data_IF_833994816972
#
_entry.id   IF_833994816972
#
_cell.length_a   1.000
_cell.length_b   1.000
_cell.length_c   1.000
_cell.angle_alpha   90.00
_cell.angle_beta   90.00
_cell.angle_gamma   90.00
#
_symmetry.space_group_name_H-M   'P 1'
#
loop_
_entity.id
_entity.type
_entity.pdbx_description
1 polymer ?
#
# COMPACT_ATOMS: atom_id res chain seq x y z
N UNK A 1 30.09 -20.17 -38.58
CA UNK A 1 30.87 -19.71 -39.70
C UNK A 1 30.19 -18.28 -39.39
N UNK A 2 30.98 -16.63 -38.85
CA UNK A 2 30.96 -15.08 -38.73
C UNK A 2 29.62 -14.95 -39.18
N UNK A 3 29.43 -13.64 -38.45
CA UNK A 3 30.20 -12.59 -38.12
C UNK A 3 29.60 -11.58 -37.11
N UNK A 4 30.50 -10.97 -36.57
CA UNK A 4 30.87 -9.93 -34.94
C UNK A 4 31.07 -8.63 -36.34
N UNK A 5 29.65 -7.69 -35.70
CA UNK A 5 30.14 -6.34 -35.80
C UNK A 5 29.74 -5.20 -34.83
N UNK A 6 30.86 -4.58 -34.21
CA UNK A 6 30.81 -3.89 -33.18
C UNK A 6 30.77 -2.19 -33.90
N UNK A 7 31.44 -1.66 -32.97
CA UNK A 7 31.20 0.21 -33.31
C UNK A 7 29.74 0.88 -33.03
N UNK A 8 29.82 2.34 -31.87
CA UNK A 8 31.20 3.31 -31.84
C UNK A 8 30.81 3.78 -30.40
N UNK A 9 31.64 4.37 -29.94
CA UNK A 9 31.26 5.15 -28.90
C UNK A 9 31.11 6.46 -29.75
N UNK A 10 30.46 7.51 -28.52
CA UNK A 10 30.44 9.04 -28.40
C UNK A 10 30.97 9.42 -27.31
N UNK A 11 32.20 10.42 -27.23
CA UNK A 11 32.78 10.66 -25.97
C UNK A 11 32.49 12.24 -26.08
N UNK A 12 31.88 13.08 -25.00
CA UNK A 12 32.77 14.35 -24.60
C UNK A 12 31.06 15.48 -24.52
N UNK A 13 31.17 16.57 -23.42
CA UNK A 13 31.92 17.19 -22.72
C UNK A 13 31.62 18.08 -21.81
N UNK A 14 32.71 18.13 -20.63
CA UNK A 14 32.34 18.79 -19.54
C UNK A 14 32.30 20.08 -19.15
N UNK A 15 32.14 20.63 -18.04
CA UNK A 15 32.16 22.05 -17.50
C UNK A 15 31.34 22.74 -16.55
N UNK A 16 31.05 22.64 -15.54
CA UNK A 16 31.39 23.05 -14.27
C UNK A 16 30.66 24.63 -13.75
N UNK A 17 30.05 24.86 -12.76
CA UNK A 17 30.67 25.67 -11.65
C UNK A 17 29.97 25.55 -10.50
N UNK A 18 30.83 25.84 -9.04
CA UNK A 18 30.02 25.92 -7.84
C UNK A 18 29.55 27.35 -7.67
N UNK A 19 28.35 27.43 -6.93
CA UNK A 19 28.40 28.49 -6.10
C UNK A 19 28.13 28.03 -4.86
N UNK A 20 28.94 28.62 -3.89
CA UNK A 20 28.93 28.56 -2.60
C UNK A 20 28.02 29.66 -1.85
N UNK A 21 26.97 29.44 -0.86
CA UNK A 21 27.13 30.73 -0.26
C UNK A 21 25.70 30.22 0.27
N UNK A 22 25.92 30.22 1.63
CA UNK A 22 23.86 30.05 2.20
C UNK A 22 23.65 29.43 3.72
N UNK A 23 24.74 29.36 4.51
CA UNK A 23 24.81 29.06 6.06
C UNK A 23 24.25 29.94 6.88
N UNK A 24 22.63 29.49 6.84
CA UNK A 24 21.19 29.63 7.78
C UNK A 24 20.10 29.09 8.60
N UNK A 25 21.19 28.78 9.54
CA UNK A 25 19.95 28.14 11.36
C UNK A 25 19.13 26.96 10.84
N UNK A 26 20.13 26.10 11.82
CA UNK A 26 19.16 25.61 13.10
C UNK A 26 17.81 25.11 12.71
N UNK A 27 17.88 23.40 11.88
CA UNK A 27 16.81 22.34 11.88
C UNK A 27 17.23 20.92 12.90
N UNK A 28 16.95 21.11 14.31
CA UNK A 28 17.40 19.82 15.22
C UNK A 28 17.28 18.60 14.31
N UNK A 29 18.32 17.86 14.58
CA UNK A 29 18.24 16.44 14.14
C UNK A 29 17.02 15.43 14.17
N UNK A 30 16.66 14.81 13.17
CA UNK A 30 16.25 13.81 13.13
C UNK A 30 16.72 13.24 12.27
N UNK A 31 18.04 12.25 12.35
CA UNK A 31 18.66 11.49 12.02
C UNK A 31 18.26 10.60 11.04
N UNK A 32 18.24 9.72 10.10
CA UNK A 32 18.09 8.27 10.35
C UNK A 32 17.22 7.64 9.79
N UNK A 33 16.20 8.16 9.05
CA UNK A 33 15.03 7.35 8.45
C UNK A 33 15.91 6.93 6.90
N UNK A 34 16.81 6.15 6.96
CA UNK A 34 17.50 5.59 6.01
C UNK A 34 16.55 4.40 5.42
N UNK A 35 16.55 4.53 3.96
CA UNK A 35 16.21 3.45 2.95
C UNK A 35 14.22 2.74 2.97
N UNK A 36 14.39 2.91 4.18
CA UNK A 36 12.67 2.18 5.12
C UNK A 36 11.62 3.22 4.40
N UNK A 37 10.64 2.54 3.33
CA UNK A 37 9.36 2.79 3.12
C UNK A 37 8.56 3.14 3.90
N UNK A 38 7.92 4.84 4.01
CA UNK A 38 7.00 4.80 5.43
C UNK A 38 5.51 3.78 5.79
N UNK A 39 5.58 3.75 6.48
CA UNK A 39 4.57 2.75 7.07
C UNK A 39 5.21 1.19 7.45
N UNK A 40 6.33 1.31 7.18
CA UNK A 40 7.25 -0.07 7.84
C UNK A 40 7.63 -0.09 9.22
N UNK A 41 7.71 -0.74 10.31
CA UNK A 41 8.00 -1.22 11.24
C UNK A 41 9.39 -0.62 12.00
N UNK A 42 10.30 -0.27 12.58
CA UNK A 42 11.69 -0.79 12.53
C UNK A 42 11.80 -2.01 12.86
N UNK A 43 11.30 -2.70 13.55
CA UNK A 43 11.53 -4.32 13.67
C UNK A 43 11.42 -5.02 12.76
N UNK A 44 10.80 -4.61 11.42
CA UNK A 44 10.66 -5.52 10.65
C UNK A 44 11.85 -5.90 9.75
N UNK A 45 11.60 -6.85 9.10
CA UNK A 45 12.73 -7.88 8.33
C UNK A 45 12.62 -7.76 6.90
N UNK A 46 13.32 -7.28 6.03
CA UNK A 46 12.85 -6.84 4.50
C UNK A 46 13.10 -8.20 3.78
N UNK A 47 12.37 -8.82 3.52
CA UNK A 47 12.05 -10.24 2.68
C UNK A 47 12.69 -9.56 1.30
N UNK A 48 11.78 -8.43 0.43
CA UNK A 48 12.41 -8.25 -0.74
C UNK A 48 11.65 -6.70 -1.08
N UNK A 49 12.18 -5.97 -1.97
CA UNK A 49 11.71 -4.69 -2.73
C UNK A 49 11.53 -5.06 -3.99
N UNK A 50 10.70 -4.12 -4.91
CA UNK A 50 10.56 -3.98 -6.51
C UNK A 50 9.57 -3.25 -6.42
N UNK A 51 9.50 -2.99 -8.16
CA UNK A 51 8.89 -2.16 -8.79
C UNK A 51 7.70 -2.99 -9.36
N UNK A 52 6.41 -2.01 -9.37
CA UNK A 52 5.18 -2.25 -10.32
C UNK A 52 5.33 -1.15 -11.21
N UNK A 53 4.88 -1.86 -12.56
CA UNK A 53 4.34 -0.95 -13.13
C UNK A 53 2.97 -1.02 -13.42
N UNK A 54 2.28 0.50 -13.67
CA UNK A 54 1.14 0.76 -13.42
C UNK A 54 1.09 1.45 -14.62
N UNK A 55 -0.66 1.36 -15.58
CA UNK A 55 -0.63 1.99 -17.05
C UNK A 55 -0.22 3.50 -17.10
N UNK A 56 0.33 4.28 -16.35
CA UNK A 56 0.77 5.63 -16.88
C UNK A 56 2.19 5.90 -16.11
N UNK A 57 3.03 4.84 -14.93
CA UNK A 57 3.74 4.86 -13.52
C UNK A 57 3.99 4.32 -13.08
N UNK A 58 5.16 3.86 -12.38
CA UNK A 58 5.90 2.98 -11.46
C UNK A 58 5.73 3.07 -10.07
N UNK A 59 4.96 2.11 -9.27
CA UNK A 59 5.03 1.63 -7.78
C UNK A 59 6.25 1.05 -7.29
N UNK A 60 6.92 1.59 -6.20
CA UNK A 60 7.16 0.82 -5.55
C UNK A 60 6.68 -0.18 -4.38
N UNK A 61 6.64 -1.46 -4.50
CA UNK A 61 6.39 -2.04 -3.43
C UNK A 61 7.86 -2.96 -2.65
N UNK A 62 7.07 -3.15 -1.74
CA UNK A 62 8.02 -3.93 -0.59
C UNK A 62 7.44 -5.06 0.67
N UNK A 63 7.66 -6.36 0.49
CA UNK A 63 7.41 -7.35 0.96
C UNK A 63 8.07 -7.31 2.55
N UNK A 64 7.36 -7.67 3.60
CA UNK A 64 8.23 -8.10 4.79
C UNK A 64 7.46 -8.58 6.17
N UNK A 65 8.63 -9.49 6.87
CA UNK A 65 7.56 -10.05 8.10
C UNK A 65 8.12 -9.09 9.35
N UNK A 66 7.67 -9.55 10.33
CA UNK A 66 7.61 -9.24 12.04
C UNK A 66 8.44 -10.20 12.45
N UNK A 67 9.65 -10.05 13.46
CA UNK A 67 10.02 -10.87 13.65
C UNK A 67 8.76 -11.57 15.09
N UNK A 68 7.98 -10.75 15.78
CA UNK A 68 7.05 -10.91 16.70
C UNK A 68 5.31 -11.55 15.82
N UNK A 69 5.28 -11.66 14.63
CA UNK A 69 4.56 -11.80 14.07
C UNK A 69 4.98 -13.22 12.76
N UNK A 70 5.38 -14.15 13.31
CA UNK A 70 6.28 -15.40 12.28
C UNK A 70 5.33 -15.87 11.00
N UNK A 71 3.77 -15.87 11.46
CA UNK A 71 2.55 -16.87 10.77
C UNK A 71 2.14 -15.34 9.62
N UNK A 72 3.39 -14.45 9.49
CA UNK A 72 2.99 -13.45 8.68
C UNK A 72 3.47 -12.72 7.42
N UNK A 73 2.97 -12.04 6.74
CA UNK A 73 3.79 -11.36 5.51
C UNK A 73 2.86 -10.45 5.33
N UNK A 74 3.72 -9.19 4.56
CA UNK A 74 3.27 -7.69 4.95
C UNK A 74 3.52 -7.36 3.34
N UNK A 75 2.58 -6.45 2.52
CA UNK A 75 3.40 -6.13 1.42
C UNK A 75 2.59 -4.73 1.46
N UNK A 76 3.57 -3.69 1.39
CA UNK A 76 3.40 -2.66 0.82
C UNK A 76 3.23 -2.28 0.22
N UNK A 77 2.21 -0.99 -0.74
CA UNK A 77 2.55 -0.40 -1.92
C UNK A 77 2.82 1.26 -1.46
N UNK A 78 4.24 1.70 -2.61
CA UNK A 78 4.35 3.21 -2.22
C UNK A 78 3.52 4.49 -2.78
N UNK A 79 3.78 5.25 -2.21
CA UNK A 79 2.86 6.65 -2.62
C UNK A 79 3.36 7.75 -3.02
N UNK A 80 3.64 7.87 -4.61
CA UNK A 80 3.60 8.88 -5.08
C UNK A 80 2.63 10.02 -6.08
N UNK A 81 2.98 11.23 -5.67
CA UNK A 81 1.68 12.49 -6.21
C UNK A 81 1.36 11.91 -7.37
N UNK A 82 1.74 11.35 -8.11
CA UNK A 82 1.34 10.90 -9.70
C UNK A 82 0.00 9.64 -9.98
N UNK A 83 0.76 8.80 -8.95
CA UNK A 83 -0.64 7.38 -8.40
C UNK A 83 -1.61 7.94 -7.85
N UNK A 84 -1.75 9.24 -6.89
CA UNK A 84 -2.87 9.94 -6.28
C UNK A 84 -3.94 9.81 -7.73
N UNK A 85 -2.90 10.61 -9.00
CA UNK A 85 -4.52 11.56 -9.92
C UNK A 85 -4.86 10.24 -11.02
N UNK A 86 -4.41 8.92 -10.84
CA UNK A 86 -4.86 8.04 -11.01
C UNK A 86 -5.84 6.95 -10.29
N UNK A 87 -6.01 7.83 -9.31
CA UNK A 87 -7.08 6.79 -8.30
C UNK A 87 -6.22 5.95 -7.59
N UNK A 88 -5.00 5.46 -7.83
CA UNK A 88 -4.33 4.54 -7.30
C UNK A 88 -3.74 5.17 -5.99
N UNK A 89 -4.36 4.21 -4.67
CA UNK A 89 -4.25 4.20 -3.49
C UNK A 89 -2.82 3.64 -3.05
N UNK A 90 -2.35 3.96 -2.48
CA UNK A 90 -1.48 3.45 -0.98
C UNK A 90 -2.33 2.25 -0.07
N UNK A 91 -1.96 0.71 -0.06
CA UNK A 91 -2.47 -0.32 0.58
C UNK A 91 -1.45 -0.67 1.15
N UNK A 92 -1.47 -1.65 1.94
CA UNK A 92 -0.84 -1.85 3.00
C UNK A 92 -1.40 -3.45 2.58
N UNK A 93 -1.00 -4.75 2.26
CA UNK A 93 -1.67 -6.07 2.61
C UNK A 93 -1.36 -6.69 3.40
N UNK A 94 -1.91 -7.67 4.38
CA UNK A 94 -1.71 -8.53 5.52
C UNK A 94 -1.91 -10.26 4.67
N UNK A 95 -1.07 -10.85 4.77
CA UNK A 95 -1.45 -12.55 4.56
C UNK A 95 -1.03 -13.16 5.82
N UNK A 96 -2.04 -13.60 6.41
CA UNK A 96 -2.06 -14.26 7.84
C UNK A 96 -2.51 -15.19 7.31
N UNK A 97 -1.76 -16.43 8.20
CA UNK A 97 -1.41 -17.72 8.09
C UNK A 97 -1.94 -18.28 9.64
N UNK A 98 -2.52 -17.32 10.69
CA UNK A 98 -2.36 -17.72 11.98
C UNK A 98 -4.16 -18.78 11.92
N UNK A 99 -4.16 -19.84 12.92
CA UNK A 99 -5.21 -20.56 13.10
C UNK A 99 -5.30 -21.33 12.00
N UNK A 100 -4.37 -21.74 10.58
CA UNK A 100 -4.38 -22.99 9.51
C UNK A 100 -5.41 -22.18 8.71
N UNK A 101 -6.00 -20.95 9.08
CA UNK A 101 -6.34 -20.69 7.48
C UNK A 101 -5.84 -19.50 6.96
N UNK A 102 -5.73 -19.54 5.65
CA UNK A 102 -4.90 -18.35 5.38
C UNK A 102 -5.88 -16.92 5.25
N UNK A 103 -5.63 -16.00 5.55
CA UNK A 103 -6.98 -14.70 5.48
C UNK A 103 -6.00 -13.28 4.81
N UNK A 104 -6.58 -13.19 3.66
CA UNK A 104 -5.73 -11.30 3.17
C UNK A 104 -6.34 -9.97 3.58
N UNK A 105 -5.89 -9.35 3.96
CA UNK A 105 -6.53 -8.18 4.22
C UNK A 105 -6.16 -6.89 3.94
N UNK A 106 -6.86 -5.95 2.67
CA UNK A 106 -6.41 -5.03 2.21
C UNK A 106 -6.82 -3.63 2.93
N UNK A 107 -5.76 -3.03 3.75
CA UNK A 107 -5.66 -1.60 4.49
C UNK A 107 -5.47 -0.78 3.32
N UNK A 108 -6.33 0.48 2.80
CA UNK A 108 -6.48 1.40 2.14
C UNK A 108 -7.56 2.65 2.69
N UNK A 109 -6.15 3.79 3.27
CA UNK A 109 -6.55 4.75 4.18
C UNK A 109 -7.72 4.34 5.13
N UNK A 110 -8.92 4.32 5.11
CA UNK A 110 -10.11 4.56 6.30
C UNK A 110 -10.78 2.92 5.56
N UNK A 111 -10.22 2.22 4.80
CA UNK A 111 -10.82 1.23 4.58
C UNK A 111 -10.14 -0.01 5.24
N UNK A 112 -10.25 -1.64 5.35
CA UNK A 112 -9.97 -2.50 5.33
C UNK A 112 -10.90 -3.46 4.93
N UNK A 113 -10.54 -4.71 4.29
CA UNK A 113 -10.96 -5.49 3.29
C UNK A 113 -10.45 -6.30 3.78
N UNK A 114 -11.37 -7.72 3.93
CA UNK A 114 -10.91 -8.94 3.38
C UNK A 114 -10.98 -9.12 2.10
N UNK A 115 -10.04 -9.98 1.38
CA UNK A 115 -9.82 -10.74 -0.01
C UNK A 115 -10.23 -12.00 0.14
N UNK A 116 -10.97 -12.39 -0.26
CA UNK A 116 -11.23 -14.09 -0.37
C UNK A 116 -10.74 -14.49 -1.17
N UNK A 117 -9.02 -15.32 -1.34
CA UNK A 117 -8.04 -15.84 -1.89
C UNK A 117 -8.38 -17.49 -1.57
N UNK A 118 -8.07 -18.02 -2.63
CA UNK A 118 -7.83 -19.92 -2.75
C UNK A 118 -7.32 -20.33 -1.27
N UNK A 119 -8.00 -21.22 -0.96
CA UNK A 119 -7.45 -21.99 0.65
C UNK A 119 -6.25 -22.99 0.68
N UNK A 120 -5.56 -22.51 -0.80
CA UNK A 120 -4.40 -23.20 -0.70
C UNK A 120 -3.14 -22.44 -0.99
N UNK A 121 -3.67 -20.90 -0.22
CA UNK A 121 -2.27 -19.99 -0.03
C UNK A 121 -1.59 -20.51 1.01
N UNK A 122 -0.10 -20.72 1.25
CA UNK A 122 0.25 -20.96 2.31
C UNK A 122 1.74 -20.13 2.13
N UNK A 123 2.10 -19.91 3.40
CA UNK A 123 3.15 -18.87 4.09
C UNK A 123 4.74 -18.55 3.44
N UNK A 124 5.06 -20.21 3.41
CA UNK A 124 6.36 -20.34 2.25
C UNK A 124 5.96 -20.41 0.89
N UNK A 125 4.76 -20.35 0.40
CA UNK A 125 4.69 -19.91 -0.83
C UNK A 125 4.79 -18.45 -0.96
N UNK A 126 4.08 -17.86 -0.04
CA UNK A 126 3.89 -15.97 -0.08
C UNK A 126 5.36 -15.97 0.06
N UNK A 127 6.10 -16.05 0.82
CA UNK A 127 7.45 -15.89 0.76
C UNK A 127 8.35 -16.04 -0.37
N UNK A 128 8.25 -17.67 -0.72
CA UNK A 128 8.95 -17.72 -1.69
C UNK A 128 8.50 -16.78 -2.99
N UNK A 129 7.19 -16.47 -3.42
CA UNK A 129 6.69 -15.89 -4.39
C UNK A 129 7.23 -13.67 -4.15
N UNK A 130 7.13 -13.70 -2.85
CA UNK A 130 8.14 -12.07 -2.40
C UNK A 130 9.15 -11.84 -2.89
N UNK A 131 9.91 -13.17 -2.11
CA UNK A 131 11.84 -12.99 -2.50
C UNK A 131 12.07 -12.88 -3.99
N UNK A 132 11.29 -14.11 -4.58
CA UNK A 132 11.35 -14.08 -6.52
C UNK A 132 11.37 -12.55 -7.00
N UNK A 133 10.50 -11.67 -6.56
CA UNK A 133 10.55 -10.27 -6.91
C UNK A 133 11.76 -9.62 -7.16
N UNK A 134 12.40 -9.72 -5.89
CA UNK A 134 13.78 -9.02 -5.38
C UNK A 134 15.09 -8.22 -6.14
N UNK A 135 14.60 -6.50 -6.48
CA UNK A 135 15.27 -6.29 -7.32
C UNK A 135 14.36 -6.02 -8.74
N UNK A 136 13.28 -6.72 -8.88
CA UNK A 136 12.55 -6.81 -10.30
C UNK A 136 11.72 -5.32 -10.46
N UNK A 137 11.35 -5.26 -12.03
CA UNK A 137 9.97 -4.48 -12.58
C UNK A 137 8.98 -5.51 -13.12
N UNK A 138 8.21 -5.67 -11.92
CA UNK A 138 6.91 -6.25 -12.87
C UNK A 138 5.91 -5.69 -14.26
N UNK A 139 5.57 -6.27 -14.57
CA UNK A 139 4.58 -5.53 -15.63
C UNK A 139 2.94 -5.06 -15.07
N UNK A 140 2.45 -4.25 -15.65
CA UNK A 140 1.09 -4.02 -15.41
C UNK A 140 0.56 -5.32 -15.43
N UNK A 141 -0.82 -5.23 -14.93
CA UNK A 141 -1.95 -6.54 -14.60
C UNK A 141 -3.25 -5.77 -15.18
N UNK A 142 -4.43 -6.20 -15.39
CA UNK A 142 -5.34 -5.59 -15.95
C UNK A 142 -6.12 -5.85 -14.78
N UNK A 143 -6.56 -4.66 -13.78
CA UNK A 143 -7.29 -4.71 -12.79
C UNK A 143 -8.31 -5.55 -12.33
N UNK A 144 -8.04 -5.94 -11.70
CA UNK A 144 -9.27 -6.92 -11.32
C UNK A 144 -10.92 -6.55 -10.45
N UNK A 145 -12.03 -6.42 -10.55
CA UNK A 145 -12.96 -5.26 -10.62
C UNK A 145 -13.31 -6.58 -9.24
N UNK A 146 -13.46 -5.78 -8.44
CA UNK A 146 -14.01 -5.99 -6.81
C UNK A 146 -15.14 -4.96 -6.36
N UNK A 147 -16.27 -5.63 -5.81
CA UNK A 147 -17.17 -4.59 -5.58
C UNK A 147 -17.33 -5.17 -3.63
N UNK A 148 -17.26 -3.97 -3.02
CA UNK A 148 -17.47 -4.52 -1.40
C UNK A 148 -18.68 -5.15 -0.79
N UNK A 149 -18.42 -5.80 -0.10
CA UNK A 149 -19.64 -7.07 0.49
C UNK A 149 -19.80 -6.59 2.45
N UNK A 150 -20.77 -6.26 2.84
CA UNK A 150 -20.68 -7.10 4.44
C UNK A 150 -20.13 -8.54 4.34
N UNK A 151 -19.25 -9.09 5.45
CA UNK A 151 -19.39 -9.84 5.95
C UNK A 151 -20.24 -10.38 7.13
N UNK A 152 -20.09 -11.84 6.99
CA UNK A 152 -20.74 -12.16 8.23
C UNK A 152 -20.61 -11.77 9.60
N UNK A 153 -21.19 -12.48 10.47
CA UNK A 153 -21.18 -12.36 12.39
C UNK A 153 -19.96 -12.89 12.38
N UNK A 154 -20.07 -13.83 12.05
CA UNK A 154 -18.48 -14.60 12.65
C UNK A 154 -17.67 -14.43 12.05
N UNK A 155 -17.15 -14.29 10.95
CA UNK A 155 -15.74 -14.29 10.39
C UNK A 155 -15.62 -12.17 10.88
N UNK A 156 -17.00 -12.08 11.20
CA UNK A 156 -16.27 -10.40 11.49
C UNK A 156 -15.64 -10.64 12.85
N UNK A 157 -16.58 -11.57 14.04
CA UNK A 157 -15.87 -11.48 15.13
C UNK A 157 -14.67 -12.67 15.11
N UNK A 158 -14.73 -13.45 14.27
CA UNK A 158 -13.43 -14.05 14.23
C UNK A 158 -12.31 -13.14 13.89
N UNK A 159 -12.34 -12.59 12.61
CA UNK A 159 -11.27 -11.36 12.45
C UNK A 159 -10.75 -10.21 13.69
N UNK A 160 -11.96 -9.79 14.25
CA UNK A 160 -11.63 -8.60 15.06
C UNK A 160 -10.84 -9.57 16.45
N UNK A 161 -11.27 -10.87 16.78
CA UNK A 161 -10.65 -11.40 17.69
C UNK A 161 -8.92 -11.51 17.38
N UNK A 162 -8.62 -11.20 16.54
CA UNK A 162 -6.86 -11.44 16.33
C UNK A 162 -6.48 -10.23 16.15
N UNK A 163 -5.52 -10.42 17.29
CA UNK A 163 -4.79 -8.57 17.43
C UNK A 163 -3.80 -7.96 16.27
N UNK A 164 -3.29 -9.12 15.41
CA UNK A 164 -2.91 -7.97 14.09
C UNK A 164 -3.82 -7.58 13.13
N UNK A 165 -4.73 -8.40 13.25
CA UNK A 165 -6.00 -7.40 12.16
C UNK A 165 -6.05 -6.35 13.11
N UNK A 166 -6.50 -6.39 14.32
CA UNK A 166 -6.67 -5.05 15.10
C UNK A 166 -5.80 -4.25 14.92
N UNK A 167 -4.55 -4.29 14.94
CA UNK A 167 -3.49 -3.57 15.31
C UNK A 167 -3.69 -2.77 13.80
N UNK A 168 -3.54 -4.21 12.07
CA UNK A 168 -3.35 -3.52 11.18
C UNK A 168 -5.09 -2.90 10.48
N UNK A 169 -6.01 -2.76 11.13
CA UNK A 169 -7.04 -1.88 10.50
C UNK A 169 -7.69 -1.48 11.74
N UNK A 170 -7.34 -1.42 13.09
CA UNK A 170 -7.93 -0.45 13.87
C UNK A 170 -9.33 -1.11 14.53
N UNK A 171 -10.42 -0.56 15.18
CA UNK A 171 -11.79 -0.39 15.01
C UNK A 171 -12.47 -0.18 14.01
N UNK A 172 -11.93 -0.71 12.47
CA UNK A 172 -12.64 0.25 11.62
C UNK A 172 -13.04 -1.07 10.87
N UNK A 173 -14.68 -0.79 10.52
CA UNK A 173 -15.51 -1.97 9.81
C UNK A 173 -14.49 -2.92 8.54
N UNK A 174 -14.46 -4.38 8.85
CA UNK A 174 -14.40 -5.21 7.42
C UNK A 174 -14.54 -5.01 6.45
N UNK A 175 -14.71 -5.43 5.53
CA UNK A 175 -16.09 -5.12 4.68
C UNK A 175 -15.41 -6.76 3.83
N UNK A 176 -15.87 -7.32 2.77
CA UNK A 176 -15.42 -8.89 2.18
C UNK A 176 -15.06 -7.92 0.57
N UNK A 177 -14.12 -8.41 0.11
CA UNK A 177 -14.21 -7.97 -1.57
C UNK A 177 -14.80 -9.25 -2.24
N UNK A 178 -15.80 -8.84 -3.55
CA UNK A 178 -15.80 -9.93 -3.64
C UNK A 178 -15.94 -9.69 -5.45
N UNK A 179 -15.47 -10.45 -6.77
CA UNK A 179 -16.25 -10.27 -8.25
C UNK A 179 -17.24 -10.33 -8.82
N UNK A 180 -17.89 -10.61 -7.77
CA UNK A 180 -19.68 -10.36 -8.45
C UNK A 180 -20.32 -9.32 -7.92
N UNK A 181 -21.20 -8.10 -8.28
CA UNK A 181 -21.65 -7.18 -8.07
C UNK A 181 -22.74 -7.82 -7.42
N UNK A 182 -22.53 -6.97 -6.11
CA UNK A 182 -24.07 -7.29 -4.90
C UNK A 182 -25.01 -7.20 -5.89
N UNK A 183 -25.95 -7.70 -5.21
CA UNK A 183 -27.54 -7.55 -6.30
C UNK A 183 -29.06 -6.47 -5.90
N UNK A 184 -28.15 -5.59 -4.90
CA UNK A 184 -28.55 -4.60 -4.63
C UNK A 184 -27.65 -3.64 -4.82
N UNK A 185 -28.19 -2.23 -6.08
CA UNK A 185 -27.70 -1.60 -6.53
C UNK A 185 -27.54 -0.48 -5.01
N UNK A 186 -25.98 -0.03 -5.19
CA UNK A 186 -26.47 1.15 -4.17
C UNK A 186 -26.43 2.57 -4.68
N UNK A 187 -27.51 3.25 -3.78
CA UNK A 187 -27.59 4.29 -4.57
C UNK A 187 -27.54 5.46 -3.61
N UNK A 188 -26.00 5.11 -3.21
CA UNK A 188 -24.93 6.08 -2.85
C UNK A 188 -23.42 6.43 -4.12
N UNK A 189 -23.07 7.71 -3.76
CA UNK A 189 -22.10 8.13 -4.68
C UNK A 189 -20.81 7.08 -4.31
N UNK A 190 -20.52 6.72 -5.49
CA UNK A 190 -18.95 5.73 -5.27
C UNK A 190 -18.24 6.21 -6.20
N UNK A 191 -17.11 5.90 -5.65
CA UNK A 191 -15.59 5.91 -6.27
C UNK A 191 -14.94 4.81 -6.37
N UNK A 192 -14.02 4.62 -7.64
CA UNK A 192 -13.50 3.50 -7.77
C UNK A 192 -11.99 4.14 -7.08
N UNK A 193 -11.27 3.07 -6.33
CA UNK A 193 -9.96 3.10 -6.06
C UNK A 193 -8.99 2.10 -6.83
N UNK A 194 -7.94 2.04 -7.49
CA UNK A 194 -6.91 1.07 -7.29
C UNK A 194 -5.85 0.83 -6.67
N UNK A 195 -5.45 -0.36 -6.45
CA UNK A 195 -4.83 -0.98 -5.56
C UNK A 195 -3.74 -2.15 -5.31
N UNK A 196 -2.78 -2.24 -4.90
CA UNK A 196 -1.98 -3.73 -5.68
C UNK A 196 -1.82 -4.73 -4.26
N UNK A 197 -2.15 -5.79 -4.50
CA UNK A 197 -1.98 -6.72 -3.45
C UNK A 197 -0.05 -7.37 -4.37
N UNK A 198 0.27 -8.27 -3.48
CA UNK A 198 1.57 -9.12 -4.63
C UNK A 198 1.22 -10.17 -5.55
N UNK A 199 -0.29 -10.12 -6.01
CA UNK A 199 -0.26 -11.31 -7.40
C UNK A 199 -0.70 -10.02 -8.53
N UNK A 200 -1.63 -9.35 -8.17
CA UNK A 200 -2.82 -8.27 -8.75
C UNK A 200 -2.87 -6.71 -8.16
N UNK A 201 -3.39 -6.61 -9.57
CA UNK A 201 -4.01 -4.64 -9.40
C UNK A 201 -5.72 -5.25 -9.48
N UNK A 202 -6.18 -4.60 -8.06
CA UNK A 202 -7.34 -4.94 -7.80
C UNK A 202 -7.97 -3.10 -8.31
N UNK A 203 -9.10 -2.97 -8.40
CA UNK A 203 -9.88 -2.04 -8.71
C UNK A 203 -11.60 -2.19 -8.07
N UNK A 204 -11.28 -1.48 -6.77
CA UNK A 204 -12.13 -1.14 -5.96
C UNK A 204 -13.26 -0.27 -5.64
N UNK A 205 -15.25 -0.55 -5.80
CA UNK A 205 -15.94 0.37 -5.92
C UNK A 205 -16.27 0.62 -4.60
N UNK A 206 -15.74 2.19 -4.06
CA UNK A 206 -16.19 1.96 -2.10
C UNK A 206 -17.47 3.16 -2.31
N UNK A 207 -18.23 3.08 -1.28
CA UNK A 207 -19.37 4.36 -1.19
C UNK A 207 -17.97 5.30 -1.01
N UNK A 208 -18.62 6.80 -1.34
CA UNK A 208 -18.08 7.97 -1.14
C UNK A 208 -18.73 8.54 0.47
N UNK A 209 -18.22 9.01 1.74
CA UNK A 209 -18.58 9.79 2.62
C UNK A 209 -18.84 10.64 1.96
N UNK A 210 -20.21 11.27 1.70
CA UNK A 210 -20.49 12.53 1.80
C UNK A 210 -20.35 13.24 2.91
N UNK A 211 -19.71 13.68 3.45
CA UNK A 211 -19.00 14.14 4.27
C UNK A 211 -20.10 15.83 4.40
N UNK A 212 -20.77 15.94 4.91
CA UNK A 212 -21.26 17.30 4.68
C UNK A 212 -20.37 18.33 5.23
N UNK A 213 -20.23 19.09 4.29
CA UNK A 213 -19.71 20.16 4.44
C UNK A 213 -20.07 21.24 5.62
N UNK A 214 -19.98 20.86 6.72
CA UNK A 214 -20.51 21.33 8.24
C UNK A 214 -19.62 21.62 8.99
N UNK A 215 -19.36 22.89 9.33
CA UNK A 215 -18.72 23.16 10.50
C UNK A 215 -16.87 22.81 9.92
N UNK A 216 -16.83 24.23 9.31
CA UNK A 216 -15.55 25.53 9.22
C UNK A 216 -16.20 25.98 10.78
N UNK A 217 -15.86 25.18 11.80
CA UNK A 217 -16.14 25.61 13.18
C UNK A 217 -14.82 26.81 13.49
N UNK A 218 -14.90 28.09 13.62
CA UNK A 218 -13.87 29.37 13.99
C UNK A 218 -12.71 28.69 15.64
N UNK A 219 -11.61 28.55 14.20
CA UNK A 219 -10.38 28.65 15.60
C UNK A 219 -10.29 30.49 16.20
N UNK A 220 -11.38 30.36 17.57
CA UNK A 220 -11.58 31.97 17.51
C UNK A 220 -10.00 31.95 18.36
N UNK A 221 -9.46 33.45 17.67
CA UNK A 221 -8.47 34.14 18.49
C UNK A 221 -8.45 34.54 20.11
N UNK A 222 -7.82 33.77 20.87
CA UNK A 222 -7.65 33.94 22.42
C UNK A 222 -6.27 34.58 22.15
N UNK A 223 -5.89 35.59 21.84
CA UNK A 223 -4.52 36.37 22.14
C UNK A 223 -4.77 37.43 22.63
N UNK A 224 -4.19 36.99 24.06
CA UNK A 224 -3.59 38.00 24.88
C UNK A 224 -4.50 39.39 25.25
N UNK A 225 -5.24 39.16 26.50
CA UNK A 225 -5.58 40.21 27.73
C UNK A 225 -5.23 39.75 28.92
N UNK A 226 -3.66 40.48 29.32
CA UNK A 226 -2.75 40.75 30.59
C UNK A 226 -2.71 42.23 30.41
N UNK A 227 -3.56 42.92 31.30
CA UNK A 227 -3.19 44.34 32.05
C UNK A 227 -3.59 43.66 33.68
#
# INVERSE_FOLDING_TARGET
MWKIVLITLLVGVCVSEARRGGNRRGGGGRGGRGARGRGVPPTAENVSMWNRTLVAEVAKEMGFTLPENAEQVYVVSGNKRQLKKENYIKSKTLYDFTGGSSKVLVKVKKWCFLLNKPEDLTREGVLQEVASFNGQTRAATTPVQMYVTELDAAQTTELQGRETVTTMCGSKPIRALSTSAPTAASTDATKTILVTTLDEQISITVPMNRRGRGRQGKRGNRRNGQN
#
